data_IF_856856495267
#
_entry.id   IF_856856495267
#
_cell.length_a   1.000
_cell.length_b   1.000
_cell.length_c   1.000
_cell.angle_alpha   90.00
_cell.angle_beta   90.00
_cell.angle_gamma   90.00
#
_symmetry.space_group_name_H-M   'P 1'
#
loop_
_entity.id
_entity.type
_entity.pdbx_description
1 polymer ?
#
# COMPACT_ATOMS: atom_id res chain seq x y z
N UNK A 1 30.77 21.05 5.04
CA UNK A 1 29.97 20.05 6.26
C UNK A 1 30.48 18.79 6.59
N UNK A 2 30.56 18.82 8.14
CA UNK A 2 31.29 17.61 8.76
C UNK A 2 29.94 16.24 8.75
N UNK A 3 30.52 14.91 7.92
CA UNK A 3 30.20 13.80 7.81
C UNK A 3 29.38 13.52 8.69
N UNK A 4 30.51 13.71 10.06
CA UNK A 4 29.55 13.12 11.28
C UNK A 4 28.52 13.51 12.12
N UNK A 5 28.38 14.95 11.17
CA UNK A 5 27.23 15.58 11.95
C UNK A 5 26.35 15.44 10.95
N UNK A 6 26.84 15.05 10.08
CA UNK A 6 25.24 14.75 8.95
C UNK A 6 24.74 13.11 8.80
N UNK A 7 25.72 12.58 9.62
CA UNK A 7 25.08 11.06 10.29
C UNK A 7 24.54 11.45 11.23
N UNK A 8 25.16 11.99 12.21
CA UNK A 8 24.20 12.07 13.59
C UNK A 8 22.76 12.43 13.42
N UNK A 9 22.50 13.48 12.18
CA UNK A 9 21.30 14.38 12.79
C UNK A 9 20.34 13.47 11.74
N UNK A 10 21.05 12.32 10.61
CA UNK A 10 20.34 11.39 10.23
C UNK A 10 19.93 9.92 10.89
N UNK A 11 20.52 9.95 12.27
CA UNK A 11 20.76 8.70 12.88
C UNK A 11 19.34 9.42 13.76
N UNK A 12 19.23 10.97 13.98
CA UNK A 12 18.18 11.13 15.20
C UNK A 12 17.00 10.99 14.52
N UNK A 13 17.07 11.35 13.15
CA UNK A 13 15.45 11.23 12.85
C UNK A 13 15.06 9.89 12.14
N UNK A 14 15.61 9.23 12.42
CA UNK A 14 15.44 7.59 11.73
C UNK A 14 15.36 6.61 12.47
N UNK A 15 16.19 6.90 13.99
CA UNK A 15 16.24 5.82 14.72
C UNK A 15 14.56 5.31 15.55
N UNK A 16 14.29 4.82 15.82
CA UNK A 16 13.26 3.69 16.85
C UNK A 16 13.04 4.36 18.33
N UNK A 17 12.07 4.80 18.10
CA UNK A 17 11.45 5.14 19.98
C UNK A 17 11.53 3.87 20.29
N UNK A 18 12.01 4.54 21.77
CA UNK A 18 12.36 3.14 22.62
C UNK A 18 11.30 3.16 23.44
N UNK A 19 10.51 2.65 24.11
CA UNK A 19 9.38 2.92 24.99
C UNK A 19 9.34 1.67 26.08
N UNK A 20 8.83 1.49 26.89
CA UNK A 20 8.10 0.31 27.74
C UNK A 20 7.85 -0.45 27.05
N UNK A 21 6.78 -1.42 27.72
CA UNK A 21 5.73 -2.22 27.27
C UNK A 21 4.74 -1.70 27.42
N UNK A 22 4.45 -1.26 28.80
CA UNK A 22 3.05 -0.26 29.16
C UNK A 22 2.91 0.86 27.99
N UNK A 23 4.35 2.02 27.49
CA UNK A 23 3.77 2.89 27.32
C UNK A 23 3.62 2.31 25.27
N UNK A 24 4.09 1.31 24.72
CA UNK A 24 3.46 0.38 23.80
C UNK A 24 2.11 -0.21 23.57
N UNK A 25 1.64 -0.42 24.39
CA UNK A 25 0.20 -0.66 24.70
C UNK A 25 -0.43 0.42 24.80
N UNK A 26 -0.08 1.40 25.79
CA UNK A 26 -1.23 2.63 25.20
C UNK A 26 -1.06 3.02 24.07
N UNK A 27 0.10 3.10 22.99
CA UNK A 27 -0.03 3.60 21.58
C UNK A 27 -0.29 2.59 21.09
N UNK A 28 -0.05 1.45 20.92
CA UNK A 28 -1.24 0.27 20.42
C UNK A 28 -2.75 0.59 20.42
N UNK A 29 -3.53 1.08 21.58
CA UNK A 29 -4.67 1.80 21.61
C UNK A 29 -5.31 2.32 20.83
N UNK A 30 -4.01 3.89 20.81
CA UNK A 30 -4.57 5.28 20.32
C UNK A 30 -4.04 4.63 19.09
N UNK A 31 -3.09 3.74 17.89
CA UNK A 31 -3.14 4.37 17.02
C UNK A 31 -2.96 3.02 16.03
N UNK A 32 -3.72 2.04 16.27
CA UNK A 32 -3.33 0.64 15.38
C UNK A 32 -2.71 0.20 14.64
N UNK A 33 -2.07 1.12 13.65
CA UNK A 33 -0.89 1.24 13.06
C UNK A 33 0.35 0.82 13.64
N UNK A 34 0.19 0.59 14.77
CA UNK A 34 1.49 0.58 15.56
C UNK A 34 1.61 -1.04 15.37
N UNK A 35 0.77 -1.52 15.43
CA UNK A 35 0.78 -2.89 15.50
C UNK A 35 0.36 -3.63 14.38
N UNK A 36 0.48 -2.84 13.45
CA UNK A 36 -0.38 -3.72 11.97
C UNK A 36 0.62 -4.59 11.27
N UNK A 37 0.49 -5.30 10.63
CA UNK A 37 1.26 -5.95 9.44
C UNK A 37 1.64 -5.51 8.56
N UNK A 38 2.40 -6.11 7.44
CA UNK A 38 3.00 -5.20 6.75
C UNK A 38 2.45 -5.28 5.40
N UNK A 39 1.55 -6.51 5.34
CA UNK A 39 0.12 -6.22 4.42
C UNK A 39 -1.18 -5.18 4.52
N UNK A 40 -1.38 -5.28 6.06
CA UNK A 40 -2.18 -3.99 6.52
C UNK A 40 -1.78 -3.22 6.36
N UNK A 41 0.02 -2.47 6.63
CA UNK A 41 0.16 -1.02 6.47
C UNK A 41 0.41 -0.54 4.65
N UNK A 42 0.33 -1.42 3.57
CA UNK A 42 0.50 -1.72 2.49
C UNK A 42 -0.73 -0.86 1.82
N UNK A 43 -2.32 -1.93 2.16
CA UNK A 43 -3.32 -1.38 2.28
C UNK A 43 -4.03 0.28 2.95
N UNK A 44 -3.21 0.49 3.92
CA UNK A 44 -3.40 2.10 4.33
C UNK A 44 -2.78 2.53 3.42
N UNK A 45 -1.96 2.75 2.98
CA UNK A 45 -0.73 3.43 1.70
C UNK A 45 -1.15 3.63 0.76
N UNK A 46 -1.96 2.25 0.16
CA UNK A 46 -2.51 2.52 -0.86
C UNK A 46 -3.90 3.39 -0.97
N UNK A 47 -4.73 3.14 0.14
CA UNK A 47 -5.96 3.93 0.20
C UNK A 47 -7.26 3.16 -0.43
N UNK A 48 -8.10 4.06 -0.38
CA UNK A 48 -9.76 3.54 -0.96
C UNK A 48 -9.91 3.85 -2.29
N UNK A 49 -10.21 2.44 -3.11
CA UNK A 49 -10.10 3.17 -4.89
C UNK A 49 -11.54 4.04 -4.71
N UNK A 50 -11.57 4.18 -5.90
CA UNK A 50 -12.45 4.94 -6.62
C UNK A 50 -13.29 4.09 -7.44
N UNK A 51 -14.34 4.24 -7.61
CA UNK A 51 -15.50 3.72 -8.60
C UNK A 51 -15.66 4.41 -9.93
N UNK A 52 -15.09 4.16 -11.01
CA UNK A 52 -15.51 4.63 -12.27
C UNK A 52 -15.87 3.55 -13.53
N UNK A 53 -16.86 4.31 -14.03
CA UNK A 53 -17.89 3.79 -15.00
C UNK A 53 -17.09 3.81 -16.03
N UNK A 54 -16.62 3.24 -16.96
CA UNK A 54 -15.54 2.80 -18.46
C UNK A 54 -16.55 3.21 -19.52
N UNK A 55 -17.79 3.54 -19.10
CA UNK A 55 -18.73 3.51 -20.42
C UNK A 55 -18.60 5.25 -20.69
N UNK A 56 -18.40 6.03 -19.66
CA UNK A 56 -18.35 7.56 -19.63
C UNK A 56 -16.69 8.23 -20.10
N UNK A 57 -15.96 7.29 -20.29
CA UNK A 57 -14.63 7.96 -20.31
C UNK A 57 -14.32 6.64 -21.46
N UNK A 58 -14.37 7.55 -22.75
CA UNK A 58 -13.73 6.27 -24.46
C UNK A 58 -12.27 5.83 -24.19
N UNK A 59 -11.78 6.71 -23.63
CA UNK A 59 -10.20 5.61 -23.59
C UNK A 59 -10.57 4.62 -22.79
N UNK A 60 -10.90 4.68 -21.63
CA UNK A 60 -11.52 3.62 -20.57
C UNK A 60 -11.93 2.30 -20.77
N UNK A 61 -13.01 2.86 -21.82
CA UNK A 61 -14.49 1.79 -22.79
C UNK A 61 -13.29 0.99 -23.56
N UNK A 62 -12.70 1.30 -24.06
CA UNK A 62 -11.90 0.85 -25.15
C UNK A 62 -10.90 -0.32 -24.50
N UNK A 63 -10.06 0.04 -23.32
CA UNK A 63 -9.41 -0.32 -22.40
C UNK A 63 -10.33 -2.21 -21.41
N UNK A 64 -11.19 -1.46 -21.07
CA UNK A 64 -12.36 -2.24 -20.25
C UNK A 64 -13.36 -3.13 -20.55
N UNK A 65 -13.45 -2.56 -21.84
CA UNK A 65 -15.08 -2.97 -22.69
C UNK A 65 -16.55 -2.58 -21.31
N UNK A 66 -16.58 -1.11 -21.43
CA UNK A 66 -17.35 -0.12 -20.59
C UNK A 66 -17.94 -0.88 -19.39
N UNK A 67 -17.36 -1.92 -18.66
CA UNK A 67 -17.64 -2.14 -16.94
C UNK A 67 -16.97 -0.67 -16.46
N UNK A 68 -17.87 -1.53 -14.81
CA UNK A 68 -17.45 -0.39 -14.23
C UNK A 68 -16.02 -0.61 -13.41
N UNK A 69 -14.78 -0.23 -12.92
CA UNK A 69 -13.32 -0.34 -12.42
C UNK A 69 -13.61 0.17 -11.40
N UNK A 70 -12.62 -0.58 -10.37
CA UNK A 70 -11.95 0.86 -9.16
C UNK A 70 -10.31 1.14 -9.53
N UNK A 71 -10.69 2.24 -9.75
CA UNK A 71 -9.01 3.35 -9.79
C UNK A 71 -8.90 3.30 -8.70
N UNK A 72 -7.14 3.39 -8.16
CA UNK A 72 -6.53 3.54 -6.56
C UNK A 72 -6.00 4.74 -7.18
N UNK A 73 -6.00 6.33 -6.40
CA UNK A 73 -5.43 7.42 -6.79
C UNK A 73 -3.67 7.32 -6.50
N UNK A 74 -3.65 6.15 -5.58
CA UNK A 74 -1.84 5.91 -5.22
C UNK A 74 -1.25 5.63 -6.91
N UNK A 75 -2.00 4.50 -7.37
CA UNK A 75 -1.35 4.62 -9.12
C UNK A 75 -2.00 5.46 -9.89
N UNK A 76 -2.23 6.39 -9.84
CA UNK A 76 -2.55 7.47 -11.14
C UNK A 76 -1.82 7.27 -12.19
N UNK A 77 -0.63 6.93 -11.90
CA UNK A 77 0.61 7.41 -12.84
C UNK A 77 0.73 6.03 -13.85
N UNK A 78 0.16 5.39 -13.71
CA UNK A 78 -0.18 3.57 -14.32
C UNK A 78 -1.14 3.59 -15.18
N UNK A 79 -1.30 4.27 -16.16
CA UNK A 79 -2.65 4.13 -17.29
C UNK A 79 -2.59 2.65 -17.70
N UNK A 80 -3.86 2.25 -17.90
CA UNK A 80 -4.36 0.78 -18.37
C UNK A 80 -4.06 -0.21 -17.54
N UNK A 81 -3.81 0.06 -16.76
CA UNK A 81 -3.22 -1.07 -15.53
C UNK A 81 -4.09 -1.42 -14.10
N UNK A 82 -5.56 -0.82 -14.86
CA UNK A 82 -6.27 -1.16 -13.70
C UNK A 82 -6.58 -2.68 -13.09
N UNK A 83 -7.06 -3.53 -13.95
CA UNK A 83 -6.73 -4.67 -13.56
C UNK A 83 -5.58 -5.68 -12.83
N UNK A 84 -4.82 -5.13 -13.33
CA UNK A 84 -3.74 -5.85 -12.86
C UNK A 84 -3.31 -5.29 -11.55
N UNK A 85 -3.52 -3.55 -11.12
CA UNK A 85 -3.47 -3.32 -9.89
C UNK A 85 -4.61 -3.55 -8.82
N UNK A 86 -5.48 -4.10 -9.47
CA UNK A 86 -6.62 -4.48 -8.69
C UNK A 86 -5.92 -5.79 -7.98
N UNK A 87 -5.45 -6.60 -8.80
CA UNK A 87 -4.88 -8.42 -8.67
C UNK A 87 -3.98 -8.37 -7.47
N UNK A 88 -2.62 -7.10 -7.43
CA UNK A 88 -2.20 -6.80 -6.60
C UNK A 88 -2.44 -6.56 -5.16
N UNK A 89 -3.62 -5.43 -5.41
CA UNK A 89 -4.29 -5.11 -4.14
C UNK A 89 -5.31 -6.19 -3.56
N UNK A 90 -5.66 -6.59 -4.16
CA UNK A 90 -6.57 -8.20 -3.52
C UNK A 90 -5.56 -8.79 -2.84
N UNK A 91 -4.45 -9.30 -3.60
CA UNK A 91 -3.59 -10.01 -2.44
C UNK A 91 -3.04 -9.28 -1.47
N UNK A 92 -2.67 -7.86 -1.21
CA UNK A 92 -2.93 -7.28 -0.31
C UNK A 92 -3.64 -7.96 0.52
N UNK A 93 -5.21 -7.35 0.53
CA UNK A 93 -6.39 -7.44 1.00
C UNK A 93 -6.15 -8.60 1.54
N UNK A 94 -6.26 -9.73 0.81
CA UNK A 94 -6.69 -11.36 1.74
C UNK A 94 -5.15 -11.66 2.72
N UNK A 95 -3.91 -10.86 2.50
CA UNK A 95 -2.80 -11.18 3.08
C UNK A 95 -3.40 -10.46 4.81
N UNK A 96 -3.85 -9.54 4.34
CA UNK A 96 -3.93 -8.42 5.70
C UNK A 96 -5.49 -9.11 6.43
N UNK A 97 -6.34 -9.99 5.50
CA UNK A 97 -7.34 -10.92 6.50
C UNK A 97 -6.74 -12.19 6.90
N UNK A 98 -5.18 -12.69 6.75
CA UNK A 98 -4.51 -13.74 7.42
C UNK A 98 -5.33 -14.67 6.35
N UNK A 99 -5.22 -14.59 5.37
CA UNK A 99 -5.63 -15.85 4.01
C UNK A 99 -4.25 -16.35 3.50
N UNK A 100 -4.11 -17.22 3.04
CA UNK A 100 -3.24 -18.40 2.45
C UNK A 100 -2.15 -17.21 1.61
N UNK A 101 -2.77 -16.03 1.09
CA UNK A 101 -1.46 -14.48 0.58
C UNK A 101 -0.49 -14.19 0.93
N UNK A 102 -0.62 -14.51 2.75
CA UNK A 102 -0.01 -13.94 3.64
C UNK A 102 1.70 -14.85 3.35
N UNK A 103 1.23 -15.82 3.16
CA UNK A 103 2.90 -17.03 3.39
C UNK A 103 3.16 -16.97 2.04
N UNK A 104 2.35 -16.45 0.73
CA UNK A 104 2.93 -16.27 -0.75
C UNK A 104 4.10 -15.33 -0.99
N UNK A 105 4.39 -15.22 -2.03
CA UNK A 105 5.36 -14.76 -2.71
C UNK A 105 4.45 -13.83 -3.70
N UNK A 106 4.83 -12.45 -3.91
CA UNK A 106 4.20 -11.65 -4.93
C UNK A 106 5.28 -11.85 -5.90
N UNK A 107 5.09 -12.60 -7.43
CA UNK A 107 5.90 -12.46 -8.32
C UNK A 107 5.20 -11.24 -9.66
N UNK A 108 5.73 -10.61 -9.78
CA UNK A 108 5.81 -9.26 -10.70
C UNK A 108 6.62 -9.44 -12.12
N UNK A 109 5.33 -10.54 -12.94
CA UNK A 109 6.37 -10.47 -14.07
C UNK A 109 6.04 -9.60 -15.73
N UNK A 110 7.00 -8.83 -15.97
CA UNK A 110 6.91 -8.09 -16.80
C UNK A 110 7.86 -7.73 -18.42
N UNK A 111 7.25 -7.15 -19.49
CA UNK A 111 8.26 -7.54 -20.40
C UNK A 111 9.27 -7.14 -20.64
N UNK A 112 10.04 -7.61 -21.57
CA UNK A 112 11.95 -7.20 -21.40
C UNK A 112 11.99 -5.94 -22.12
#
# INVERSE_FOLDING_TARGET
MDVISSFAARYERTREEEMSLEDYLKECKRNPLAYATAPERMLRAIGEPQMVDTRNEPRMSRLFANKIIKVYPAFAEFYGMEDSIEQVVSYFRHAAQGLEEKKQILYLLGPV
#
